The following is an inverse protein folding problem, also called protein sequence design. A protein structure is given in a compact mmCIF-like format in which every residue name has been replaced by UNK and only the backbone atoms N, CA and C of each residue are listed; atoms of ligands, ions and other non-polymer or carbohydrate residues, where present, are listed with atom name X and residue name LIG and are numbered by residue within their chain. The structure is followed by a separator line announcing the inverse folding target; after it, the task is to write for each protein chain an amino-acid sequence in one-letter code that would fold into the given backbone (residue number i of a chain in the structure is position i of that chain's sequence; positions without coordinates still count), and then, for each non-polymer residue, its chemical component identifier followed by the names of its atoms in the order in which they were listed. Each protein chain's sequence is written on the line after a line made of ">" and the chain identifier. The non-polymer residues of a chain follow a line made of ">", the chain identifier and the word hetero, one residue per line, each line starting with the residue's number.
data_IF_995624805825
#
_entry.id   IF_995624805825
#
_cell.length_a   1.000
_cell.length_b   1.000
_cell.length_c   1.000
_cell.angle_alpha   90.00
_cell.angle_beta   90.00
_cell.angle_gamma   90.00
#
_symmetry.space_group_name_H-M   'P 1'
#
loop_
_entity.id
_entity.type
_entity.pdbx_description
1 polymer ?
#
# COMPACT_ATOMS: atom_id res chain seq x y z
N UNK A 1 -84.83 -52.49 -38.31
CA UNK A 1 -83.87 -51.65 -37.53
C UNK A 1 -82.45 -51.09 -38.17
N UNK A 2 -82.41 -50.23 -39.14
CA UNK A 2 -80.71 -50.12 -39.74
C UNK A 2 -80.76 -48.58 -39.62
N UNK A 3 -80.46 -48.13 -38.25
CA UNK A 3 -79.79 -46.64 -37.74
C UNK A 3 -78.28 -47.13 -37.29
N UNK A 4 -77.61 -48.06 -36.87
CA UNK A 4 -76.29 -48.06 -36.54
C UNK A 4 -75.13 -47.91 -37.72
N UNK A 5 -75.04 -48.12 -38.75
CA UNK A 5 -74.46 -47.87 -40.20
C UNK A 5 -73.86 -46.05 -40.21
N UNK A 6 -74.99 -45.46 -40.20
CA UNK A 6 -74.78 -44.31 -40.51
C UNK A 6 -74.17 -43.45 -39.55
N UNK A 7 -74.06 -43.92 -38.22
CA UNK A 7 -73.78 -43.03 -37.02
C UNK A 7 -72.34 -43.71 -36.45
N UNK A 8 -71.87 -44.86 -36.86
CA UNK A 8 -70.71 -45.14 -37.00
C UNK A 8 -69.92 -44.53 -38.30
N UNK A 9 -70.35 -44.82 -39.23
CA UNK A 9 -69.80 -43.85 -40.68
C UNK A 9 -69.62 -42.74 -39.96
N UNK A 10 -70.08 -41.35 -39.38
CA UNK A 10 -70.18 -40.27 -39.05
C UNK A 10 -68.84 -40.17 -37.72
N UNK A 11 -69.04 -41.25 -36.93
CA UNK A 11 -67.91 -41.08 -36.25
C UNK A 11 -66.24 -41.59 -36.67
N UNK A 12 -66.60 -42.06 -37.38
CA UNK A 12 -64.97 -42.55 -37.73
C UNK A 12 -64.86 -41.34 -39.27
N UNK A 13 -65.45 -40.44 -39.91
CA UNK A 13 -65.36 -39.30 -40.11
C UNK A 13 -65.05 -38.51 -39.24
N UNK A 14 -65.26 -37.83 -38.09
CA UNK A 14 -64.90 -37.05 -37.23
C UNK A 14 -63.75 -37.90 -36.64
N UNK A 15 -63.13 -38.93 -36.63
CA UNK A 15 -61.92 -39.57 -35.89
C UNK A 15 -60.67 -39.05 -36.83
N UNK A 16 -61.45 -39.63 -38.37
CA UNK A 16 -60.29 -39.39 -39.52
C UNK A 16 -59.93 -37.58 -39.50
N UNK A 17 -60.64 -36.59 -39.46
CA UNK A 17 -60.69 -35.55 -39.77
C UNK A 17 -60.28 -34.47 -38.07
N UNK A 18 -60.36 -35.30 -37.17
CA UNK A 18 -59.34 -34.51 -35.87
C UNK A 18 -58.02 -35.40 -36.03
N UNK A 19 -57.75 -36.67 -35.99
CA UNK A 19 -56.58 -36.89 -36.98
C UNK A 19 -55.56 -36.35 -38.03
N UNK A 20 -56.59 -35.43 -38.95
CA UNK A 20 -55.75 -34.59 -39.99
C UNK A 20 -55.35 -33.35 -39.57
N UNK A 21 -56.65 -32.99 -38.51
CA UNK A 21 -55.99 -31.83 -37.86
C UNK A 21 -54.72 -31.96 -37.00
N UNK A 22 -54.83 -32.28 -36.44
CA UNK A 22 -53.66 -32.71 -35.59
C UNK A 22 -52.67 -33.43 -35.72
N UNK A 23 -52.23 -33.38 -37.21
CA UNK A 23 -51.19 -34.06 -37.81
C UNK A 23 -50.54 -32.86 -38.78
N UNK A 24 -51.78 -31.80 -39.16
CA UNK A 24 -51.60 -30.64 -39.57
C UNK A 24 -50.76 -29.76 -38.59
N UNK A 25 -51.39 -29.62 -37.48
CA UNK A 25 -50.67 -28.73 -36.48
C UNK A 25 -49.34 -29.35 -35.84
N UNK A 26 -49.23 -30.74 -35.66
CA UNK A 26 -47.89 -30.89 -35.63
C UNK A 26 -46.67 -30.82 -37.03
N UNK A 27 -47.31 -30.87 -38.14
CA UNK A 27 -46.53 -30.36 -39.16
C UNK A 27 -46.10 -29.15 -39.47
N UNK A 28 -47.45 -28.18 -39.05
CA UNK A 28 -46.51 -26.31 -38.98
C UNK A 28 -45.94 -26.37 -37.78
N UNK A 29 -45.77 -26.83 -36.75
CA UNK A 29 -45.58 -26.25 -35.73
C UNK A 29 -44.42 -27.01 -35.70
N UNK A 30 -43.66 -28.34 -36.14
CA UNK A 30 -42.26 -28.44 -36.96
C UNK A 30 -41.58 -27.68 -37.92
N UNK A 31 -42.57 -27.64 -38.90
CA UNK A 31 -41.75 -26.38 -39.77
C UNK A 31 -41.56 -25.17 -39.13
N UNK A 32 -42.06 -24.35 -38.24
CA UNK A 32 -41.91 -23.22 -37.64
C UNK A 32 -40.76 -23.44 -36.47
N UNK A 33 -40.13 -24.63 -36.40
CA UNK A 33 -38.91 -24.77 -35.04
C UNK A 33 -37.90 -23.90 -35.70
N UNK A 34 -36.50 -23.70 -35.38
CA UNK A 34 -35.33 -23.34 -35.68
C UNK A 34 -34.22 -24.40 -35.91
N UNK A 35 -34.70 -25.48 -35.68
CA UNK A 35 -33.95 -26.78 -36.04
C UNK A 35 -34.43 -27.63 -37.11
N UNK A 36 -33.34 -28.15 -37.57
CA UNK A 36 -33.94 -29.07 -38.64
C UNK A 36 -34.63 -30.61 -37.73
N UNK A 37 -35.53 -31.21 -38.01
CA UNK A 37 -36.25 -32.20 -37.83
C UNK A 37 -36.52 -33.03 -38.50
N UNK A 38 -36.51 -34.73 -37.69
CA UNK A 38 -36.92 -35.66 -38.66
C UNK A 38 -37.32 -36.66 -37.19
N UNK A 39 -38.43 -37.66 -38.48
CA UNK A 39 -39.05 -39.04 -37.61
C UNK A 39 -38.61 -39.78 -38.01
N UNK A 40 -38.15 -41.32 -37.29
CA UNK A 40 -37.87 -42.32 -37.89
C UNK A 40 -38.66 -43.46 -37.34
N UNK A 41 -39.24 -44.41 -37.98
CA UNK A 41 -39.38 -45.26 -37.89
C UNK A 41 -38.74 -46.39 -36.57
N UNK A 42 -39.69 -47.19 -36.01
CA UNK A 42 -38.81 -48.04 -34.37
C UNK A 42 -37.71 -48.93 -35.27
N UNK A 43 -37.56 -48.97 -36.19
CA UNK A 43 -36.22 -49.63 -36.98
C UNK A 43 -35.11 -48.13 -37.03
N UNK A 44 -34.85 -47.43 -37.11
CA UNK A 44 -34.54 -46.28 -37.48
C UNK A 44 -34.23 -45.48 -38.42
N UNK A 45 -35.74 -46.26 -39.60
CA UNK A 45 -35.55 -45.66 -40.64
C UNK A 45 -36.37 -44.45 -41.08
N UNK A 46 -35.52 -43.63 -41.17
CA UNK A 46 -36.22 -41.72 -41.12
C UNK A 46 -36.57 -41.21 -42.48
N UNK A 47 -38.10 -41.27 -42.32
CA UNK A 47 -39.45 -41.34 -43.55
C UNK A 47 -39.63 -39.64 -42.89
N UNK A 48 -39.45 -38.84 -42.60
CA UNK A 48 -39.78 -37.48 -42.50
C UNK A 48 -38.65 -36.64 -42.38
N UNK A 49 -38.90 -35.16 -42.74
CA UNK A 49 -37.96 -34.13 -42.54
C UNK A 49 -38.79 -33.02 -42.38
N UNK A 50 -38.65 -31.93 -41.49
CA UNK A 50 -38.84 -30.68 -41.92
C UNK A 50 -38.64 -29.72 -43.14
N UNK A 51 -39.40 -28.54 -43.29
CA UNK A 51 -39.18 -27.82 -44.55
C UNK A 51 -37.40 -27.12 -44.61
N UNK A 52 -37.36 -27.18 -42.85
CA UNK A 52 -35.64 -26.45 -42.54
C UNK A 52 -34.75 -27.33 -42.70
N UNK A 53 -35.08 -27.95 -42.73
CA UNK A 53 -33.53 -29.58 -43.52
C UNK A 53 -33.79 -29.68 -44.70
N UNK A 54 -34.64 -29.33 -45.65
CA UNK A 54 -34.76 -29.02 -47.11
C UNK A 54 -33.72 -28.02 -47.51
N UNK A 55 -34.70 -26.63 -46.81
CA UNK A 55 -34.18 -25.52 -47.22
C UNK A 55 -32.51 -25.34 -46.56
N UNK A 56 -31.96 -25.97 -46.14
CA UNK A 56 -30.58 -25.96 -45.44
C UNK A 56 -29.31 -26.21 -45.97
N UNK A 57 -30.05 -28.34 -46.55
CA UNK A 57 -29.28 -28.88 -47.30
C UNK A 57 -29.42 -28.98 -48.81
N UNK A 58 -30.56 -28.20 -48.95
CA UNK A 58 -30.74 -28.17 -50.59
C UNK A 58 -31.19 -29.75 -51.07
N UNK A 59 -31.10 -30.72 -50.46
CA UNK A 59 -31.67 -31.92 -51.06
C UNK A 59 -32.57 -32.36 -51.40
N UNK A 60 -33.24 -32.70 -52.51
CA UNK A 60 -34.43 -33.23 -52.83
C UNK A 60 -35.36 -33.93 -51.96
N UNK A 61 -36.14 -33.96 -51.92
CA UNK A 61 -37.21 -35.43 -51.53
C UNK A 61 -36.48 -36.37 -52.07
N UNK A 62 -36.67 -36.71 -53.36
CA UNK A 62 -36.15 -37.98 -54.33
C UNK A 62 -34.53 -38.54 -53.64
N UNK A 63 -33.66 -37.52 -53.55
CA UNK A 63 -32.34 -37.77 -53.13
C UNK A 63 -32.82 -38.02 -50.97
N UNK A 64 -33.45 -37.65 -50.60
CA UNK A 64 -33.77 -38.58 -49.04
C UNK A 64 -34.29 -39.11 -49.72
N UNK A 65 -34.91 -39.79 -49.72
CA UNK A 65 -35.28 -41.02 -50.23
C UNK A 65 -34.53 -42.55 -50.54
N UNK A 66 -33.60 -41.75 -51.66
CA UNK A 66 -32.73 -42.63 -52.23
C UNK A 66 -31.22 -42.76 -51.36
N UNK A 67 -30.89 -41.49 -50.80
CA UNK A 67 -29.13 -41.90 -50.28
C UNK A 67 -29.64 -41.95 -48.84
N UNK A 68 -30.35 -41.40 -48.32
CA UNK A 68 -30.06 -40.27 -47.44
C UNK A 68 -30.09 -39.40 -46.52
N UNK A 69 -29.75 -39.03 -45.41
CA UNK A 69 -29.09 -38.33 -44.18
C UNK A 69 -27.70 -38.62 -44.81
N UNK A 70 -27.61 -39.81 -44.54
CA UNK A 70 -26.02 -40.43 -45.16
C UNK A 70 -25.12 -39.62 -45.85
N UNK A 71 -26.51 -39.26 -46.87
CA UNK A 71 -25.55 -37.98 -47.73
C UNK A 71 -24.70 -36.84 -47.59
N UNK A 72 -25.11 -36.15 -46.12
CA UNK A 72 -24.94 -34.66 -46.03
C UNK A 72 -23.95 -34.78 -44.40
N UNK A 73 -23.57 -36.35 -44.22
CA UNK A 73 -22.81 -35.98 -43.29
C UNK A 73 -21.12 -36.28 -43.61
N UNK A 74 -20.32 -35.38 -42.90
CA UNK A 74 -18.67 -35.74 -43.25
C UNK A 74 -18.39 -36.88 -43.20
N UNK A 75 -17.56 -37.26 -43.79
CA UNK A 75 -17.26 -38.54 -44.14
C UNK A 75 -16.64 -39.24 -43.05
N UNK A 76 -15.65 -38.33 -42.66
CA UNK A 76 -14.91 -38.92 -41.05
C UNK A 76 -15.65 -39.42 -39.91
N UNK A 77 -16.98 -38.48 -39.79
CA UNK A 77 -17.86 -38.59 -38.99
C UNK A 77 -18.85 -40.17 -39.18
N UNK A 78 -18.55 -40.46 -40.24
CA UNK A 78 -20.00 -41.42 -40.78
C UNK A 78 -19.67 -43.02 -39.82
N UNK A 79 -18.80 -43.38 -39.92
CA UNK A 79 -19.12 -44.14 -38.93
C UNK A 79 -19.17 -44.40 -37.78
N UNK A 80 -18.80 -43.57 -36.96
CA UNK A 80 -18.71 -43.56 -35.64
C UNK A 80 -20.00 -42.89 -34.96
N UNK A 81 -20.91 -42.39 -35.89
CA UNK A 81 -22.25 -41.77 -36.07
C UNK A 81 -23.35 -42.85 -36.17
N UNK A 82 -22.96 -44.11 -37.24
CA UNK A 82 -23.73 -45.16 -37.42
C UNK A 82 -23.70 -45.99 -36.16
N UNK A 83 -22.19 -45.97 -35.84
CA UNK A 83 -22.37 -47.48 -35.29
C UNK A 83 -22.92 -46.71 -33.88
N UNK A 84 -23.13 -45.43 -33.15
CA UNK A 84 -24.12 -44.92 -31.98
C UNK A 84 -25.56 -44.92 -32.49
N UNK A 85 -25.73 -44.24 -33.25
CA UNK A 85 -27.15 -44.55 -33.87
C UNK A 85 -27.91 -46.09 -33.91
N UNK A 86 -26.98 -47.04 -34.76
CA UNK A 86 -27.40 -48.42 -34.33
C UNK A 86 -27.91 -48.81 -33.15
N UNK A 87 -26.51 -48.27 -32.32
CA UNK A 87 -26.73 -48.84 -30.85
C UNK A 87 -28.27 -48.22 -30.14
N UNK A 88 -28.28 -46.74 -30.24
CA UNK A 88 -29.34 -45.97 -30.12
C UNK A 88 -31.02 -46.70 -30.56
N UNK A 89 -30.46 -47.06 -31.61
CA UNK A 89 -31.77 -47.54 -31.93
C UNK A 89 -32.37 -49.05 -31.75
N UNK A 90 -31.23 -49.65 -31.17
CA UNK A 90 -31.60 -51.22 -30.85
C UNK A 90 -31.77 -51.21 -29.55
N UNK A 91 -31.19 -50.47 -28.50
CA UNK A 91 -31.41 -50.13 -27.20
C UNK A 91 -32.71 -49.41 -26.82
N UNK A 92 -33.38 -48.68 -27.55
CA UNK A 92 -33.97 -47.61 -27.12
C UNK A 92 -33.71 -46.37 -26.24
N UNK A 93 -31.89 -46.10 -26.27
CA UNK A 93 -31.67 -45.02 -25.51
C UNK A 93 -31.96 -44.00 -26.21
N UNK A 94 -31.56 -42.76 -25.11
CA UNK A 94 -31.28 -41.48 -26.19
C UNK A 94 -30.37 -41.24 -27.16
N UNK A 95 -30.03 -40.96 -28.09
CA UNK A 95 -29.48 -40.02 -29.20
C UNK A 95 -29.05 -38.79 -28.85
N UNK A 96 -27.56 -38.77 -28.57
CA UNK A 96 -26.81 -37.30 -28.45
C UNK A 96 -25.96 -37.60 -29.08
N UNK A 97 -25.48 -36.55 -30.28
CA UNK A 97 -24.51 -36.37 -30.46
C UNK A 97 -23.85 -35.21 -31.38
N UNK A 98 -22.48 -34.45 -31.83
CA UNK A 98 -21.78 -33.80 -32.33
C UNK A 98 -21.49 -34.20 -33.69
N UNK A 99 -22.04 -33.29 -34.64
CA UNK A 99 -21.21 -33.44 -36.36
C UNK A 99 -20.95 -32.97 -37.26
N UNK A 100 -20.47 -32.27 -38.07
CA UNK A 100 -20.85 -31.55 -39.06
C UNK A 100 -22.06 -32.27 -39.92
N UNK A 101 -23.07 -31.44 -40.41
CA UNK A 101 -23.90 -31.06 -41.49
C UNK A 101 -23.51 -30.56 -43.05
N UNK A 102 -23.94 -31.32 -43.75
CA UNK A 102 -23.38 -30.35 -45.37
C UNK A 102 -24.70 -29.56 -45.34
N UNK A 103 -24.49 -28.31 -45.92
CA UNK A 103 -25.00 -27.05 -46.21
C UNK A 103 -25.27 -27.01 -47.53
N UNK A 104 -26.39 -26.97 -48.16
CA UNK A 104 -26.71 -26.66 -49.90
C UNK A 104 -25.65 -25.78 -50.70
N UNK A 105 -24.86 -24.85 -50.26
CA UNK A 105 -23.50 -24.27 -50.00
C UNK A 105 -22.11 -25.42 -50.42
N UNK A 106 -22.18 -26.64 -50.15
CA UNK A 106 -21.33 -27.60 -49.77
C UNK A 106 -20.44 -27.14 -48.28
N UNK A 107 -20.67 -26.37 -47.37
CA UNK A 107 -19.87 -25.99 -46.73
C UNK A 107 -20.66 -27.27 -45.24
N UNK A 108 -19.45 -27.81 -44.02
CA UNK A 108 -19.98 -28.39 -43.12
C UNK A 108 -20.21 -27.52 -41.99
N UNK A 109 -21.03 -27.35 -41.18
CA UNK A 109 -21.43 -26.86 -39.90
C UNK A 109 -21.84 -27.77 -39.25
N UNK A 110 -21.53 -27.17 -37.46
CA UNK A 110 -21.30 -28.01 -36.74
C UNK A 110 -23.06 -27.68 -36.04
N UNK A 111 -23.26 -29.39 -35.74
CA UNK A 111 -24.60 -30.02 -35.15
C UNK A 111 -25.00 -30.53 -33.91
N UNK A 112 -25.90 -29.98 -32.96
CA UNK A 112 -26.07 -30.66 -31.64
C UNK A 112 -27.14 -31.72 -32.18
N UNK A 113 -26.99 -32.87 -32.55
CA UNK A 113 -27.93 -33.94 -33.11
C UNK A 113 -28.69 -34.56 -31.51
N UNK A 114 -30.41 -34.32 -31.36
CA UNK A 114 -30.68 -35.19 -30.40
C UNK A 114 -31.84 -36.15 -30.94
N UNK A 115 -32.11 -37.25 -30.34
CA UNK A 115 -33.16 -37.80 -30.96
C UNK A 115 -33.74 -39.08 -29.52
N UNK A 116 -35.19 -38.53 -29.41
CA UNK A 116 -36.04 -39.49 -28.32
C UNK A 116 -36.79 -40.58 -29.10
N UNK A 117 -36.80 -41.84 -28.24
CA UNK A 117 -37.72 -42.96 -29.03
C UNK A 117 -39.24 -42.82 -28.17
N UNK A 118 -40.16 -42.27 -29.08
CA UNK A 118 -41.99 -42.65 -28.80
C UNK A 118 -42.33 -43.78 -28.36
N UNK A 119 -43.20 -44.13 -27.25
CA UNK A 119 -43.71 -45.55 -26.98
C UNK A 119 -44.64 -45.68 -26.53
N UNK A 120 -45.24 -46.38 -27.14
CA UNK A 120 -47.07 -46.79 -26.50
C UNK A 120 -47.20 -47.04 -25.36
N UNK A 121 -48.35 -46.99 -24.76
CA UNK A 121 -48.78 -47.81 -23.39
C UNK A 121 -48.25 -49.04 -23.03
N UNK A 122 -47.64 -49.42 -23.81
CA UNK A 122 -46.58 -51.02 -23.48
C UNK A 122 -45.74 -50.98 -23.69
N UNK A 123 -45.23 -49.83 -23.70
CA UNK A 123 -43.56 -49.65 -23.96
C UNK A 123 -42.56 -49.97 -25.23
N UNK A 124 -43.48 -50.24 -26.13
CA UNK A 124 -42.74 -50.64 -27.52
C UNK A 124 -42.47 -49.13 -28.38
N UNK A 125 -41.49 -49.36 -28.63
CA UNK A 125 -40.78 -47.74 -29.79
C UNK A 125 -41.71 -47.45 -30.26
N UNK A 126 -42.60 -46.51 -30.35
CA UNK A 126 -43.57 -46.39 -32.54
C UNK A 126 -42.80 -45.31 -33.32
N UNK A 127 -42.14 -44.59 -32.98
CA UNK A 127 -41.46 -43.49 -33.38
C UNK A 127 -40.11 -42.85 -32.81
N UNK A 128 -39.41 -42.41 -33.37
CA UNK A 128 -38.42 -41.95 -32.93
C UNK A 128 -37.76 -40.09 -33.35
N UNK A 129 -37.93 -39.23 -32.72
CA UNK A 129 -38.50 -38.02 -33.09
C UNK A 129 -36.67 -37.61 -32.37
N UNK A 130 -36.11 -37.16 -34.37
CA UNK A 130 -34.89 -36.17 -33.82
C UNK A 130 -34.59 -35.03 -33.88
N UNK A 131 -33.96 -34.16 -33.61
CA UNK A 131 -33.37 -32.68 -34.27
C UNK A 131 -32.13 -32.75 -34.11
N UNK A 132 -32.17 -31.92 -35.11
CA UNK A 132 -30.54 -30.57 -35.14
C UNK A 132 -30.07 -29.00 -35.05
N UNK A 133 -29.88 -29.05 -33.88
CA UNK A 133 -29.43 -27.64 -33.30
C UNK A 133 -27.94 -27.11 -34.26
N UNK A 134 -27.84 -25.81 -34.98
CA UNK A 134 -26.63 -25.63 -35.37
C UNK A 134 -25.94 -25.02 -33.71
N UNK A 135 -24.79 -25.29 -34.27
CA UNK A 135 -24.00 -24.71 -32.93
C UNK A 135 -22.66 -24.52 -33.40
N UNK A 136 -22.78 -23.96 -34.52
CA UNK A 136 -21.52 -23.97 -35.60
C UNK A 136 -20.65 -22.01 -34.55
N UNK A 137 -21.59 -21.21 -34.27
CA UNK A 137 -21.47 -20.34 -34.22
C UNK A 137 -20.81 -20.33 -32.30
N UNK A 138 -20.95 -21.42 -32.06
CA UNK A 138 -20.21 -21.51 -30.33
C UNK A 138 -19.24 -22.36 -30.63
N UNK A 139 -19.06 -23.53 -31.56
CA UNK A 139 -17.46 -23.97 -31.65
C UNK A 139 -16.50 -23.27 -32.28
N UNK A 140 -17.32 -22.06 -32.79
CA UNK A 140 -15.59 -21.40 -33.40
C UNK A 140 -15.93 -20.02 -32.66
N UNK A 141 -16.56 -19.99 -31.39
CA UNK A 141 -16.20 -18.82 -30.33
C UNK A 141 -15.47 -19.59 -29.11
N UNK A 142 -15.63 -21.18 -29.08
CA UNK A 142 -14.80 -21.57 -28.27
C UNK A 142 -13.49 -21.93 -28.58
N UNK A 143 -13.33 -21.88 -30.00
CA UNK A 143 -11.97 -22.22 -30.66
C UNK A 143 -11.42 -20.94 -30.68
N UNK A 144 -12.19 -19.64 -30.57
CA UNK A 144 -11.52 -18.38 -30.62
C UNK A 144 -10.95 -18.01 -29.30
N UNK A 145 -11.65 -18.28 -28.63
CA UNK A 145 -11.65 -17.99 -27.29
C UNK A 145 -10.36 -19.18 -26.73
N UNK A 146 -9.90 -20.11 -26.97
CA UNK A 146 -9.09 -21.01 -26.67
C UNK A 146 -7.54 -20.39 -27.58
N UNK A 147 -7.67 -20.01 -28.23
CA UNK A 147 -6.68 -19.34 -29.35
C UNK A 147 -5.99 -18.22 -28.85
N UNK A 148 -7.22 -17.38 -28.13
CA UNK A 148 -7.19 -15.83 -27.48
C UNK A 148 -6.14 -16.29 -25.90
N UNK A 149 -6.54 -17.22 -25.10
CA UNK A 149 -6.23 -17.63 -24.09
C UNK A 149 -4.51 -17.91 -24.06
N UNK A 150 -4.40 -19.40 -25.20
CA UNK A 150 -3.06 -19.55 -25.46
C UNK A 150 -2.06 -18.21 -25.70
N UNK A 151 -2.27 -17.04 -26.35
CA UNK A 151 -2.00 -16.14 -27.07
C UNK A 151 -2.05 -15.22 -25.41
N UNK A 152 -2.79 -14.90 -24.72
CA UNK A 152 -2.70 -14.11 -23.43
C UNK A 152 -1.56 -15.00 -22.46
N UNK A 153 -1.57 -15.91 -22.38
CA UNK A 153 -0.64 -16.97 -21.40
C UNK A 153 0.65 -17.04 -22.19
N UNK A 154 0.98 -16.55 -23.62
CA UNK A 154 2.15 -16.49 -23.49
C UNK A 154 2.94 -15.20 -23.56
N UNK A 155 1.99 -14.02 -24.08
CA UNK A 155 1.97 -12.46 -23.86
C UNK A 155 2.30 -12.12 -22.20
N UNK A 156 1.99 -13.18 -21.06
CA UNK A 156 1.46 -12.80 -19.91
C UNK A 156 3.18 -13.20 -19.72
N UNK A 157 3.30 -14.47 -19.71
CA UNK A 157 4.94 -15.08 -19.48
C UNK A 157 6.22 -14.32 -20.03
N UNK A 158 6.03 -13.71 -21.07
CA UNK A 158 6.99 -12.87 -21.53
C UNK A 158 7.02 -11.45 -21.06
N UNK A 159 5.53 -10.70 -20.61
CA UNK A 159 5.66 -9.30 -19.56
C UNK A 159 6.27 -10.16 -17.94
N UNK A 160 5.75 -11.11 -17.79
CA UNK A 160 6.43 -11.26 -16.16
C UNK A 160 8.17 -11.73 -16.35
N UNK A 161 8.51 -12.28 -17.41
CA UNK A 161 10.12 -12.40 -17.65
C UNK A 161 11.03 -10.95 -17.20
N UNK A 162 10.23 -10.00 -18.18
CA UNK A 162 10.50 -8.50 -18.37
C UNK A 162 10.53 -8.02 -17.36
N UNK A 163 9.65 -7.88 -16.53
CA UNK A 163 9.30 -7.09 -15.33
C UNK A 163 10.17 -8.05 -14.33
N UNK A 164 10.52 -9.46 -14.04
CA UNK A 164 11.50 -10.36 -13.21
C UNK A 164 12.97 -9.40 -13.53
N UNK A 165 13.44 -9.12 -14.68
CA UNK A 165 14.89 -8.68 -15.23
C UNK A 165 14.78 -7.23 -14.79
N UNK A 166 14.21 -6.45 -15.20
CA UNK A 166 13.89 -4.83 -14.84
C UNK A 166 13.80 -4.75 -13.24
N UNK A 167 13.05 -5.97 -12.26
CA UNK A 167 12.59 -5.69 -11.03
C UNK A 167 14.90 -6.31 -10.17
N UNK A 168 14.89 -6.78 -10.70
CA UNK A 168 16.25 -7.37 -10.42
C UNK A 168 17.61 -6.11 -10.51
N UNK A 169 17.57 -5.19 -11.85
CA UNK A 169 18.35 -4.67 -12.37
C UNK A 169 17.91 -3.70 -11.36
N UNK A 170 16.79 -3.01 -10.85
CA UNK A 170 16.44 -2.03 -10.28
C UNK A 170 16.66 -1.81 -8.90
N UNK A 171 16.58 -3.47 -8.00
CA UNK A 171 17.50 -3.91 -6.54
C UNK A 171 18.79 -3.52 -6.73
N UNK A 172 19.49 -4.06 -7.94
CA UNK A 172 21.02 -3.73 -7.67
C UNK A 172 21.12 -2.08 -7.54
N UNK A 173 20.54 -1.51 -8.60
CA UNK A 173 20.92 -0.07 -8.56
C UNK A 173 20.79 0.60 -7.22
N UNK A 174 19.08 0.13 -6.69
CA UNK A 174 19.12 1.11 -5.39
C UNK A 174 20.07 0.36 -4.03
N UNK A 175 20.69 -0.69 -4.38
CA UNK A 175 21.82 -1.22 -3.11
C UNK A 175 22.91 -0.53 -3.59
N UNK A 176 23.39 -0.39 -4.66
CA UNK A 176 24.85 0.62 -4.90
C UNK A 176 24.30 2.39 -4.86
N UNK A 177 23.51 2.80 -4.89
CA UNK A 177 22.79 4.25 -4.53
C UNK A 177 23.08 4.31 -3.27
N UNK A 178 22.49 3.04 -2.23
CA UNK A 178 22.19 3.55 -0.81
C UNK A 178 23.78 2.80 -0.52
N UNK A 179 24.31 2.29 -0.76
CA UNK A 179 26.10 2.45 -0.40
C UNK A 179 27.21 3.49 -1.11
N UNK A 180 26.63 4.00 -2.05
CA UNK A 180 27.51 5.23 -2.65
C UNK A 180 26.85 6.73 -1.32
N UNK A 181 24.97 6.85 -1.11
CA UNK A 181 25.11 7.82 0.10
C UNK A 181 25.34 7.25 1.47
N UNK A 182 25.47 6.49 1.56
CA UNK A 182 26.38 6.32 3.12
C UNK A 182 27.92 6.07 2.91
N UNK A 183 28.90 6.12 1.87
CA UNK A 183 29.81 6.43 1.77
C UNK A 183 29.80 8.26 2.03
N UNK A 184 29.14 8.86 1.21
CA UNK A 184 29.21 10.01 1.15
C UNK A 184 29.13 10.70 2.46
N UNK A 185 28.17 9.73 2.95
CA UNK A 185 27.39 10.45 4.59
C UNK A 185 28.59 10.48 5.29
N UNK A 186 29.38 9.61 4.92
CA UNK A 186 30.57 9.14 6.38
C UNK A 186 31.70 10.01 5.05
N UNK A 187 31.96 10.21 4.16
CA UNK A 187 33.04 11.33 4.02
C UNK A 187 32.74 12.92 4.45
N UNK A 188 31.27 13.16 4.50
CA UNK A 188 30.60 14.23 4.74
C UNK A 188 30.97 14.77 6.26
N UNK A 189 30.77 13.18 7.18
CA UNK A 189 31.54 13.55 8.84
C UNK A 189 32.99 13.21 8.86
N UNK A 190 33.46 13.02 8.26
CA UNK A 190 35.10 12.67 8.23
C UNK A 190 35.49 14.38 7.96
N UNK A 191 35.18 14.93 6.59
CA UNK A 191 35.48 16.07 6.34
C UNK A 191 34.99 17.07 7.59
N UNK A 192 33.98 17.21 8.51
CA UNK A 192 33.50 17.99 9.62
C UNK A 192 34.11 17.39 10.51
N UNK A 193 34.67 16.28 11.15
CA UNK A 193 35.64 16.09 12.05
C UNK A 193 37.02 16.27 11.39
N UNK A 194 37.39 16.51 10.51
CA UNK A 194 38.62 17.13 9.78
C UNK A 194 38.82 18.29 9.90
N UNK A 195 37.97 19.42 10.12
CA UNK A 195 37.43 20.98 10.27
C UNK A 195 37.27 20.95 11.81
N UNK A 196 36.63 19.91 12.43
CA UNK A 196 36.60 20.03 14.03
C UNK A 196 37.52 19.64 14.74
N UNK A 197 39.06 18.77 13.93
CA UNK A 197 39.76 18.27 14.77
C UNK A 197 41.08 19.39 14.37
N UNK A 198 41.10 19.99 13.11
CA UNK A 198 41.92 21.24 13.12
C UNK A 198 41.56 22.46 14.18
N UNK A 199 40.49 22.91 14.14
CA UNK A 199 39.52 23.67 14.80
C UNK A 199 40.14 23.48 16.18
N UNK A 200 39.71 22.41 17.25
CA UNK A 200 39.59 22.09 18.40
C UNK A 200 41.21 21.73 18.53
N UNK A 201 41.95 21.23 17.85
CA UNK A 201 43.64 21.51 18.06
C UNK A 201 43.83 22.90 18.58
N UNK A 202 43.45 23.49 17.76
CA UNK A 202 44.06 25.10 17.75
C UNK A 202 44.04 25.68 18.88
N UNK A 203 41.94 25.68 19.59
CA UNK A 203 41.48 25.89 20.52
C UNK A 203 42.15 25.32 21.71
N UNK A 204 42.69 24.23 21.96
CA UNK A 204 43.60 23.26 23.06
C UNK A 204 44.87 23.94 23.02
N UNK A 205 45.20 24.26 22.06
CA UNK A 205 46.61 24.57 22.10
C UNK A 205 46.27 25.96 22.75
N UNK A 206 45.39 26.61 22.79
CA UNK A 206 45.54 28.01 22.71
C UNK A 206 44.79 28.09 24.49
N UNK A 207 44.09 27.14 24.81
CA UNK A 207 44.19 27.05 26.27
C UNK A 207 45.44 26.70 26.79
N UNK A 208 45.82 25.71 26.27
CA UNK A 208 47.49 24.71 27.19
C UNK A 208 47.95 25.68 27.31
N UNK A 209 48.14 26.90 26.14
CA UNK A 209 49.51 27.88 26.15
C UNK A 209 48.70 28.76 27.51
N UNK A 210 47.87 29.21 27.32
CA UNK A 210 47.32 30.60 28.63
C UNK A 210 47.37 30.15 29.78
N UNK A 211 47.71 28.64 30.32
CA UNK A 211 47.99 27.80 31.39
C UNK A 211 49.00 27.86 31.60
N UNK A 212 50.46 27.33 30.64
CA UNK A 212 51.71 27.33 30.74
C UNK A 212 52.43 28.59 31.40
N UNK A 213 51.71 29.37 30.19
CA UNK A 213 52.34 31.09 30.26
C UNK A 213 52.12 31.37 31.56
N UNK A 214 50.75 31.18 32.29
CA UNK A 214 50.93 31.75 33.75
C UNK A 214 51.24 31.36 34.61
N UNK A 215 51.48 29.50 34.51
CA UNK A 215 52.59 29.02 35.11
C UNK A 215 53.75 29.44 35.45
N UNK A 216 54.06 29.95 34.25
CA UNK A 216 55.61 30.35 34.13
C UNK A 216 55.82 31.62 34.43
N UNK A 217 54.57 32.46 34.56
CA UNK A 217 54.89 33.57 35.58
C UNK A 217 55.09 33.45 36.54
N UNK A 218 54.11 32.27 37.40
CA UNK A 218 54.22 32.43 38.23
C UNK A 218 55.43 31.73 39.10
N UNK A 219 56.29 30.83 38.34
CA UNK A 219 57.35 30.65 38.85
C UNK A 219 58.53 31.94 38.85
N UNK A 220 58.51 32.63 37.57
CA UNK A 220 59.07 33.37 38.07
C UNK A 220 59.10 34.57 38.94
N UNK A 221 58.06 34.99 39.17
CA UNK A 221 57.51 36.16 40.29
C UNK A 221 57.55 35.51 41.63
N UNK A 222 57.77 34.52 42.15
CA UNK A 222 58.05 33.37 43.01
C UNK A 222 59.57 33.41 43.22
N UNK A 223 60.02 33.74 42.10
CA UNK A 223 62.09 32.83 41.99
C UNK A 223 62.59 34.59 43.06
N UNK A 224 61.37 35.53 42.59
CA UNK A 224 62.44 37.35 42.33
C UNK A 224 61.24 37.44 44.08
N UNK A 225 60.68 36.86 44.51
CA UNK A 225 60.09 37.50 45.53
C UNK A 225 59.37 38.41 45.92
N UNK A 226 58.17 38.61 44.46
CA UNK A 226 57.05 39.10 44.39
C UNK A 226 55.96 38.65 44.69
N UNK A 227 55.52 37.61 45.56
CA UNK A 227 54.48 36.97 45.94
C UNK A 227 53.02 37.85 45.81
N UNK A 228 53.29 39.29 46.27
CA UNK A 228 51.88 39.89 46.02
C UNK A 228 51.08 39.52 44.81
N UNK A 229 51.66 39.71 43.73
CA UNK A 229 51.51 39.09 41.97
C UNK A 229 51.33 38.14 41.58
N UNK A 230 51.71 36.86 42.49
CA UNK A 230 51.17 35.52 42.04
C UNK A 230 49.45 35.54 41.73
N UNK A 231 48.82 36.27 42.59
CA UNK A 231 47.39 35.98 42.49
C UNK A 231 46.78 36.17 41.11
N UNK A 232 47.02 37.19 40.82
CA UNK A 232 46.35 37.53 39.07
C UNK A 232 46.72 36.46 37.88
N UNK A 233 48.09 35.77 38.33
CA UNK A 233 48.56 34.06 37.10
C UNK A 233 47.32 32.85 37.26
N UNK A 234 47.65 33.35 39.05
CA UNK A 234 46.48 31.90 39.43
C UNK A 234 45.18 32.05 38.67
N UNK A 235 44.34 33.36 38.86
CA UNK A 235 43.45 33.35 38.25
C UNK A 235 43.10 33.13 36.64
N UNK A 236 44.24 33.50 35.93
CA UNK A 236 44.81 33.87 34.27
C UNK A 236 44.49 32.03 34.30
N UNK A 237 45.60 31.13 35.00
CA UNK A 237 45.31 29.97 34.48
C UNK A 237 44.16 29.33 35.21
N UNK A 238 43.71 29.39 36.53
CA UNK A 238 42.18 28.90 36.52
C UNK A 238 40.76 28.94 35.44
N UNK A 239 40.70 30.47 35.30
CA UNK A 239 40.08 31.01 33.83
C UNK A 239 40.42 29.54 32.79
N UNK A 240 41.48 29.72 32.25
CA UNK A 240 42.04 28.89 30.95
C UNK A 240 41.63 27.60 31.53
N UNK A 241 42.07 26.78 32.49
CA UNK A 241 41.35 25.48 32.58
C UNK A 241 39.60 25.32 32.57
N UNK A 242 39.23 26.29 33.41
CA UNK A 242 37.47 25.80 32.90
C UNK A 242 37.17 26.03 31.88
N UNK A 243 38.18 27.12 30.93
CA UNK A 243 37.65 26.86 29.68
C UNK A 243 37.68 25.84 29.02
N UNK A 244 39.01 25.11 29.42
CA UNK A 244 39.16 23.84 28.30
C UNK A 244 38.05 22.52 28.96
N UNK A 245 38.06 22.32 30.66
CA UNK A 245 36.78 21.51 31.12
C UNK A 245 35.53 22.21 30.37
N UNK A 246 35.06 23.15 29.89
CA UNK A 246 33.69 23.52 28.94
C UNK A 246 33.82 23.16 27.75
N UNK A 247 34.91 23.06 26.80
CA UNK A 247 35.72 22.89 25.63
C UNK A 247 34.96 20.60 25.52
N UNK A 248 36.29 20.47 26.41
CA UNK A 248 35.84 18.87 26.63
C UNK A 248 34.32 18.14 26.70
N UNK A 249 33.39 18.92 27.68
CA UNK A 249 32.18 18.48 27.97
C UNK A 249 30.87 18.44 26.50
N UNK A 250 31.48 19.87 25.78
CA UNK A 250 30.43 20.23 24.24
C UNK A 250 30.82 18.83 23.66
N UNK A 251 32.27 18.35 23.42
CA UNK A 251 32.83 17.81 22.45
C UNK A 251 32.21 16.09 22.68
N UNK A 252 32.26 15.33 23.94
CA UNK A 252 31.55 13.96 24.42
C UNK A 252 29.96 14.30 24.31
N UNK A 253 29.10 15.19 24.59
CA UNK A 253 28.11 15.62 23.95
C UNK A 253 27.73 15.04 22.46
N UNK A 254 28.85 15.76 21.53
CA UNK A 254 28.76 15.77 19.91
C UNK A 254 28.70 14.29 19.63
N UNK A 255 29.34 13.62 20.06
CA UNK A 255 30.01 12.38 20.24
C UNK A 255 29.12 10.81 20.31
N UNK A 256 28.09 11.25 20.97
CA UNK A 256 27.11 10.14 21.37
C UNK A 256 26.44 9.89 20.46
N UNK A 257 26.38 8.62 19.79
CA UNK A 257 25.41 7.97 19.45
C UNK A 257 24.38 7.12 20.23
N UNK A 258 22.90 7.79 21.02
CA UNK A 258 22.48 6.69 21.43
C UNK A 258 21.21 6.44 20.87
N UNK A 259 20.87 5.04 20.91
CA UNK A 259 19.59 4.37 20.55
C UNK A 259 18.70 4.85 21.30
N UNK A 260 17.49 5.31 21.15
CA UNK A 260 16.47 5.94 21.65
C UNK A 260 16.34 4.72 22.32
N UNK A 261 15.61 4.98 24.00
CA UNK A 261 15.05 4.01 25.21
C UNK A 261 13.51 4.19 24.99
N UNK A 262 13.23 3.58 24.14
CA UNK A 262 11.15 4.25 24.45
C UNK A 262 10.59 3.88 25.30
N UNK A 263 10.76 4.34 26.17
CA UNK A 263 9.53 4.32 27.42
C UNK A 263 8.35 4.51 27.46
N UNK A 264 6.88 4.39 28.69
CA UNK A 264 6.10 5.18 29.13
C UNK A 264 6.47 6.10 29.73
N UNK A 265 6.30 7.36 29.48
CA UNK A 265 6.46 8.42 30.13
C UNK A 265 5.36 9.34 30.66
N UNK A 266 5.47 9.89 31.96
CA UNK A 266 4.51 10.64 32.38
C UNK A 266 4.74 12.10 32.10
N UNK A 267 4.93 12.83 31.77
CA UNK A 267 5.57 14.44 30.90
C UNK A 267 5.13 15.02 32.55
N UNK A 268 3.86 15.19 33.21
CA UNK A 268 4.20 16.09 34.41
C UNK A 268 4.81 15.84 35.44
N UNK A 269 4.79 14.25 35.51
CA UNK A 269 5.90 13.27 36.83
C UNK A 269 7.50 14.56 36.52
N UNK A 270 7.78 13.84 34.76
CA UNK A 270 9.35 14.39 34.84
C UNK A 270 9.41 15.68 35.14
N UNK A 271 8.96 16.75 34.48
CA UNK A 271 8.70 18.00 34.90
C UNK A 271 8.60 18.44 36.38
N UNK A 272 7.99 17.75 36.81
CA UNK A 272 7.90 17.94 38.55
C UNK A 272 9.43 17.72 39.09
N UNK A 273 9.75 16.18 38.55
CA UNK A 273 10.96 15.67 39.12
C UNK A 273 12.49 16.83 38.80
N UNK A 274 12.56 17.14 37.68
CA UNK A 274 13.34 18.32 36.95
C UNK A 274 12.97 19.51 37.44
N UNK A 275 11.96 19.94 38.18
CA UNK A 275 12.02 21.18 39.06
C UNK A 275 13.06 22.04 39.60
N UNK A 276 13.96 21.08 40.30
CA UNK A 276 14.73 21.66 41.51
C UNK A 276 16.25 22.18 40.59
N UNK A 277 16.12 21.27 39.19
CA UNK A 277 17.26 21.05 38.61
C UNK A 277 16.89 22.60 37.24
N UNK A 278 15.38 22.72 37.14
CA UNK A 278 15.48 24.04 36.28
C UNK A 278 15.40 25.27 36.78
N UNK A 279 15.04 25.02 38.05
CA UNK A 279 15.01 26.58 39.06
C UNK A 279 16.61 27.13 39.03
N UNK A 280 17.23 25.80 39.15
CA UNK A 280 18.80 25.58 39.55
C UNK A 280 19.58 26.86 38.36
N UNK A 281 18.86 26.12 36.89
CA UNK A 281 19.61 26.63 35.46
C UNK A 281 18.94 27.73 35.22
N UNK A 282 17.85 28.32 35.72
CA UNK A 282 17.46 29.26 35.47
C UNK A 282 18.24 30.56 36.34
N UNK A 283 18.52 30.48 37.67
CA UNK A 283 18.75 30.87 38.91
C UNK A 283 18.29 32.51 38.87
N UNK A 284 19.39 33.54 39.58
CA UNK A 284 18.37 34.85 39.89
C UNK A 284 18.15 35.26 38.69
N UNK A 285 18.38 34.90 37.29
CA UNK A 285 18.18 35.63 36.04
C UNK A 285 16.77 35.68 35.68
N UNK A 286 15.76 35.38 35.92
CA UNK A 286 14.77 35.32 35.38
C UNK A 286 13.47 34.50 36.16
N UNK A 287 12.47 34.86 36.40
CA UNK A 287 11.26 33.99 36.98
C UNK A 287 10.65 32.76 36.51
N UNK A 288 11.04 31.68 36.75
CA UNK A 288 10.35 30.19 36.31
C UNK A 288 9.11 29.83 36.70
N UNK A 289 7.81 29.78 35.70
CA UNK A 289 6.54 29.26 36.22
C UNK A 289 6.49 28.00 34.98
N UNK A 290 5.47 27.13 36.36
CA UNK A 290 5.33 25.82 35.50
C UNK A 290 3.95 25.70 35.90
N UNK A 291 3.22 25.48 34.68
CA UNK A 291 2.12 25.59 34.47
C UNK A 291 1.58 23.66 34.34
N UNK A 292 0.80 22.54 34.66
CA UNK A 292 0.70 21.87 33.88
C UNK A 292 -0.80 20.97 34.49
N UNK A 293 -1.19 21.16 32.84
CA UNK A 293 -2.83 20.77 32.51
C UNK A 293 -2.73 18.81 34.19
N UNK A 294 -3.99 18.70 34.62
CA UNK A 294 -4.59 17.69 35.28
C UNK A 294 -4.44 16.63 34.09
N UNK A 295 -4.21 15.58 34.30
CA UNK A 295 -5.07 13.92 33.78
C UNK A 295 -4.59 14.04 32.58
N UNK A 296 -3.13 14.11 31.91
CA UNK A 296 -2.56 14.40 30.75
C UNK A 296 -2.09 12.65 30.80
N UNK A 297 -2.71 12.12 29.69
CA UNK A 297 -2.06 10.80 28.96
C UNK A 297 -0.66 10.92 28.74
N UNK A 298 -0.02 9.24 29.00
CA UNK A 298 1.30 9.11 29.30
C UNK A 298 2.09 9.34 27.38
N UNK A 299 3.22 9.42 27.14
CA UNK A 299 3.86 9.58 25.65
C UNK A 299 4.51 8.43 25.83
N UNK A 300 4.83 8.16 24.49
CA UNK A 300 5.98 7.31 24.33
C UNK A 300 6.82 7.90 23.66
N UNK A 301 8.26 7.75 24.60
CA UNK A 301 9.58 8.45 24.65
C UNK A 301 10.46 8.05 24.75
N UNK A 302 12.00 8.32 24.83
CA UNK A 302 12.87 8.24 25.56
C UNK A 302 13.39 9.62 26.93
N UNK A 303 12.78 9.38 28.15
CA UNK A 303 12.69 9.97 29.23
C UNK A 303 13.70 11.02 29.45
N UNK A 304 15.41 10.28 29.14
CA UNK A 304 16.20 11.50 29.43
C UNK A 304 16.37 12.31 28.47
N UNK A 305 15.89 11.73 26.86
CA UNK A 305 16.21 12.49 25.82
C UNK A 305 15.17 13.88 26.11
N UNK A 306 14.11 13.45 26.37
CA UNK A 306 12.79 14.48 26.80
C UNK A 306 13.31 15.58 27.91
N UNK A 307 13.82 15.09 28.69
CA UNK A 307 14.75 15.18 29.96
C UNK A 307 15.33 16.59 29.27
N UNK A 308 16.81 15.93 28.52
CA UNK A 308 17.60 17.10 28.05
C UNK A 308 16.92 17.63 27.00
N UNK A 309 16.09 17.72 26.08
CA UNK A 309 15.38 18.46 24.99
C UNK A 309 14.72 20.03 25.97
N UNK A 310 14.00 19.25 27.39
CA UNK A 310 13.33 20.40 28.08
C UNK A 310 14.26 21.38 28.67
N UNK A 311 15.32 20.60 29.16
CA UNK A 311 16.57 21.82 29.50
C UNK A 311 17.18 22.69 28.60
N UNK A 312 17.50 22.17 27.27
CA UNK A 312 17.84 22.64 26.07
C UNK A 312 17.38 24.05 25.96
N UNK A 313 15.33 23.75 26.12
CA UNK A 313 14.69 24.37 25.53
C UNK A 313 14.54 25.62 26.92
N UNK A 314 14.47 25.70 27.76
CA UNK A 314 14.94 26.24 29.20
C UNK A 314 15.80 27.25 28.93
N UNK A 315 17.35 26.50 29.04
CA UNK A 315 18.62 27.48 28.74
C UNK A 315 18.47 28.04 27.35
N UNK A 316 17.97 27.75 26.58
CA UNK A 316 17.71 29.13 25.53
C UNK A 316 16.80 30.34 25.76
N UNK A 317 15.70 29.78 26.32
CA UNK A 317 14.66 30.95 27.18
C UNK A 317 15.66 32.19 27.76
N UNK A 318 16.43 31.09 28.81
CA UNK A 318 16.84 31.78 29.52
C UNK A 318 18.14 32.82 29.27
N UNK A 319 18.75 32.66 28.41
CA UNK A 319 19.59 33.52 27.32
C UNK A 319 19.05 34.49 26.64
N UNK A 320 17.50 34.34 26.41
CA UNK A 320 17.04 35.19 25.05
C UNK A 320 16.34 36.15 26.24
N UNK A 321 16.04 35.88 27.66
CA UNK A 321 15.91 36.97 28.32
C UNK A 321 16.43 38.21 28.67
N UNK A 322 16.16 39.10 29.28
CA UNK A 322 17.01 40.15 30.34
C UNK A 322 17.25 39.54 31.58
N UNK A 323 17.60 40.11 32.67
CA UNK A 323 18.09 39.99 33.80
C UNK A 323 16.25 40.19 34.53
N UNK A 324 15.77 39.26 35.09
CA UNK A 324 14.27 39.97 36.07
C UNK A 324 13.28 39.30 34.70
N UNK A 325 13.67 38.72 33.66
CA UNK A 325 12.47 38.39 32.70
C UNK A 325 11.73 37.37 32.79
N UNK A 326 10.61 36.59 32.30
CA UNK A 326 9.96 35.03 32.84
C UNK A 326 10.15 34.46 31.83
N UNK A 327 10.04 33.11 32.29
CA UNK A 327 10.02 31.73 31.39
C UNK A 327 8.86 30.62 32.21
N UNK A 328 8.06 30.47 31.33
CA UNK A 328 6.78 29.52 31.55
C UNK A 328 6.93 28.27 30.66
N UNK A 329 6.94 27.14 31.73
CA UNK A 329 7.07 25.45 31.19
C UNK A 329 5.47 25.50 31.37
N UNK A 330 5.12 24.70 30.00
CA UNK A 330 3.36 24.44 29.90
C UNK A 330 3.20 23.10 29.76
N UNK A 331 2.15 22.19 30.02
CA UNK A 331 2.43 20.82 29.41
C UNK A 331 0.41 21.05 29.70
N UNK A 332 0.13 20.70 27.90
CA UNK A 332 -1.65 20.47 27.92
C UNK A 332 -2.15 19.20 27.06
N UNK A 333 -3.22 18.75 26.69
CA UNK A 333 -3.75 18.07 25.91
C UNK A 333 -3.47 18.28 24.33
N UNK A 334 -3.56 17.91 23.21
CA UNK A 334 -3.79 18.27 21.77
C UNK A 334 -3.99 17.46 21.28
N UNK A 335 -5.70 17.36 20.41
CA UNK A 335 -6.08 16.43 20.05
C UNK A 335 -6.24 16.72 18.16
N UNK A 336 -5.72 16.17 17.33
CA UNK A 336 -5.72 16.68 16.03
C UNK A 336 -6.74 15.73 15.39
N UNK A 337 -7.72 16.21 14.58
CA UNK A 337 -8.57 16.24 13.73
C UNK A 337 -8.27 15.62 12.19
N UNK A 338 -7.66 16.38 12.11
CA UNK A 338 -6.85 16.26 10.45
C UNK A 338 -5.19 16.43 10.90
N UNK A 339 -4.52 15.56 9.54
CA UNK A 339 -3.41 16.05 9.14
C UNK A 339 -2.66 17.53 8.99
N UNK A 340 -1.99 17.72 10.32
CA UNK A 340 -1.24 19.18 10.28
C UNK A 340 0.43 19.19 10.54
N UNK A 341 0.84 19.77 9.59
CA UNK A 341 2.37 20.20 9.53
C UNK A 341 3.20 18.79 9.81
N UNK A 342 2.83 17.53 9.17
CA UNK A 342 3.28 15.96 9.31
C UNK A 342 3.01 15.48 10.47
N UNK A 343 2.32 15.82 11.09
CA UNK A 343 2.05 14.99 12.27
C UNK A 343 0.49 14.41 11.39
N UNK A 344 0.44 12.96 12.12
CA UNK A 344 -1.01 12.00 11.84
C UNK A 344 -2.60 13.01 12.33
N UNK A 345 -3.97 12.82 12.23
CA UNK A 345 -4.97 12.73 13.15
C UNK A 345 -4.44 11.87 14.40
N UNK A 346 -4.85 12.55 15.78
CA UNK A 346 -4.56 11.96 17.36
C UNK A 346 -4.64 12.42 18.63
N UNK A 347 -4.16 11.91 19.49
CA UNK A 347 -3.98 12.22 20.35
C UNK A 347 -2.42 12.74 20.89
N UNK A 348 -2.66 14.21 21.20
CA UNK A 348 -0.96 14.50 21.54
C UNK A 348 -0.78 15.08 22.67
N UNK A 349 0.31 15.13 23.45
CA UNK A 349 0.46 16.07 24.70
C UNK A 349 1.31 17.14 24.20
N UNK A 350 1.44 18.43 24.16
CA UNK A 350 2.00 19.35 24.27
C UNK A 350 2.65 19.79 25.46
N UNK A 351 3.92 19.71 25.38
CA UNK A 351 5.11 20.48 26.14
C UNK A 351 5.28 21.33 25.67
N UNK A 352 5.42 22.84 26.05
CA UNK A 352 5.31 24.34 25.45
C UNK A 352 6.58 24.99 26.57
N UNK A 353 7.68 25.42 26.05
CA UNK A 353 8.31 26.50 26.70
C UNK A 353 8.12 27.76 26.40
N UNK A 354 8.20 28.54 27.24
CA UNK A 354 7.47 30.61 26.63
C UNK A 354 8.68 31.16 27.35
N UNK A 355 9.02 32.25 26.87
CA UNK A 355 10.44 33.30 27.30
C UNK A 355 9.37 34.77 26.72
N UNK A 356 9.60 35.51 27.58
CA UNK A 356 9.69 37.20 26.99
C UNK A 356 11.01 37.98 26.57
N UNK A 357 11.64 37.35 26.18
CA UNK A 357 13.00 37.73 25.75
C UNK A 357 13.17 38.64 24.39
N UNK A 358 13.85 38.22 24.00
CA UNK A 358 14.42 39.10 22.58
C UNK A 358 13.62 38.97 21.19
N UNK A 359 12.61 37.63 21.54
CA UNK A 359 12.15 36.71 20.29
C UNK A 359 13.42 36.13 19.04
N UNK A 360 12.76 36.06 18.32
CA UNK A 360 13.44 35.35 16.91
C UNK A 360 12.51 36.12 15.61
N UNK A 361 13.77 36.40 14.26
CA UNK A 361 13.09 37.32 13.41
C UNK A 361 12.21 36.32 12.25
N UNK A 362 11.36 35.96 11.98
CA UNK A 362 10.48 35.52 10.85
C UNK A 362 11.25 34.97 9.73
N UNK A 363 12.50 35.67 9.42
CA UNK A 363 13.09 35.22 8.24
C UNK A 363 14.59 34.01 8.85
N UNK A 364 14.44 33.91 9.97
CA UNK A 364 14.93 33.02 10.42
C UNK A 364 14.79 31.97 11.29
N UNK A 365 13.38 31.75 11.59
CA UNK A 365 13.24 30.99 12.24
C UNK A 365 12.95 29.34 11.40
N UNK A 366 12.89 28.95 10.20
CA UNK A 366 13.03 28.06 9.46
C UNK A 366 14.28 27.58 9.51
N UNK A 367 15.63 28.74 9.51
CA UNK A 367 16.80 28.17 9.78
C UNK A 367 17.23 27.60 11.39
N UNK A 368 16.47 28.31 12.27
CA UNK A 368 16.85 27.66 13.88
C UNK A 368 17.20 26.19 13.97
N UNK A 369 16.50 25.56 13.44
CA UNK A 369 16.80 23.85 13.63
C UNK A 369 18.20 23.33 12.62
N UNK A 370 18.76 24.21 11.82
CA UNK A 370 19.82 24.07 10.97
C UNK A 370 21.05 24.03 12.24
N UNK A 371 21.69 22.14 12.07
CA UNK A 371 22.94 21.97 13.05
C UNK A 371 23.68 23.28 13.04
N UNK A 372 24.45 24.26 14.35
CA UNK A 372 24.91 25.37 14.38
C UNK A 372 24.70 26.44 13.62
N UNK A 373 23.40 26.73 13.78
CA UNK A 373 22.99 28.14 13.32
C UNK A 373 22.59 28.92 14.93
N UNK A 374 23.58 30.12 14.94
CA UNK A 374 22.94 30.24 15.92
C UNK A 374 23.04 32.13 15.91
N UNK A 375 22.33 33.18 16.65
CA UNK A 375 21.90 34.30 16.06
C UNK A 375 22.90 35.13 17.67
N UNK A 376 23.15 33.89 18.11
CA UNK A 376 24.15 34.95 19.84
C UNK A 376 25.84 35.15 18.92
N UNK A 377 26.88 35.65 19.54
CA UNK A 377 27.72 36.25 19.48
C UNK A 377 28.93 35.11 19.64
N UNK A 378 29.61 34.74 18.96
CA UNK A 378 30.53 34.11 18.62
C UNK A 378 30.97 33.60 19.75
N UNK A 379 30.83 32.60 20.30
CA UNK A 379 31.47 31.28 21.94
C UNK A 379 30.03 31.75 22.77
N UNK A 380 29.08 32.09 22.59
CA UNK A 380 27.99 32.31 23.06
C UNK A 380 26.81 31.35 22.67
N UNK A 381 26.99 30.73 21.50
CA UNK A 381 25.45 30.15 21.49
C UNK A 381 26.20 29.03 20.55
N UNK A 382 25.82 27.45 21.01
CA UNK A 382 26.31 26.39 19.89
C UNK A 382 26.08 26.13 18.58
N UNK A 383 24.39 26.50 18.69
CA UNK A 383 23.59 26.38 17.29
C UNK A 383 23.46 24.79 17.36
N UNK A 384 23.61 24.14 18.24
CA UNK A 384 23.67 22.66 18.28
C UNK A 384 21.80 22.21 18.92
N UNK A 385 21.63 23.06 19.68
CA UNK A 385 20.51 22.64 21.31
C UNK A 385 18.90 22.47 19.91
N UNK A 386 18.72 23.45 19.43
CA UNK A 386 17.84 23.04 19.08
C UNK A 386 17.25 22.27 18.27
N UNK A 387 18.44 21.76 17.21
CA UNK A 387 18.88 21.32 15.86
C UNK A 387 19.01 19.73 16.93
N UNK A 388 19.11 19.60 17.85
CA UNK A 388 19.09 18.21 19.01
C UNK A 388 17.39 18.16 19.31
N UNK A 389 17.33 18.82 19.64
CA UNK A 389 15.66 19.24 20.22
C UNK A 389 14.57 18.16 18.97
N UNK A 390 14.32 19.32 17.46
CA UNK A 390 13.96 18.81 16.34
C UNK A 390 14.35 17.54 16.11
N UNK A 391 15.41 16.72 15.67
CA UNK A 391 15.54 15.24 15.50
C UNK A 391 15.29 14.41 16.56
N UNK A 392 15.19 14.61 17.95
CA UNK A 392 14.24 13.94 18.95
C UNK A 392 13.25 13.86 19.08
N UNK A 393 12.61 14.96 18.85
CA UNK A 393 10.88 15.21 18.45
C UNK A 393 10.57 14.39 17.32
N UNK A 394 11.21 14.54 16.17
CA UNK A 394 10.53 14.17 14.75
C UNK A 394 11.06 12.44 14.84
N UNK A 395 12.16 12.12 15.33
CA UNK A 395 12.45 10.30 16.10
C UNK A 395 11.59 9.52 16.73
N UNK A 396 11.30 10.89 17.81
CA UNK A 396 9.58 10.16 18.38
C UNK A 396 8.51 10.01 17.93
N UNK A 397 8.26 10.50 16.93
CA UNK A 397 7.15 10.34 15.87
C UNK A 397 5.79 12.03 16.25
N UNK A 398 7.05 13.09 17.00
CA UNK A 398 6.62 14.27 16.99
C UNK A 398 6.70 15.18 16.11
N UNK A 399 6.45 16.42 16.85
CA UNK A 399 6.43 17.84 15.99
C UNK A 399 7.21 18.79 16.69
N UNK A 400 8.34 19.60 16.32
CA UNK A 400 8.46 21.15 16.69
C UNK A 400 8.00 22.53 16.61
N UNK A 401 6.81 23.05 17.22
CA UNK A 401 6.60 24.26 16.03
C UNK A 401 7.24 25.24 17.14
N UNK A 402 7.63 26.88 16.28
CA UNK A 402 8.13 27.80 17.16
C UNK A 402 7.17 28.84 16.76
N UNK A 403 6.28 29.77 17.90
CA UNK A 403 5.91 30.78 18.08
C UNK A 403 6.72 31.85 18.39
N UNK A 404 7.39 33.53 17.48
CA UNK A 404 8.24 33.84 18.18
C UNK A 404 7.55 35.10 17.50
N UNK A 405 8.11 36.11 18.02
CA UNK A 405 8.25 37.49 17.90
C UNK A 405 9.31 38.40 17.80
N UNK A 406 10.08 39.00 17.46
CA UNK A 406 11.17 40.02 17.74
C UNK A 406 10.82 41.05 18.74
N UNK A 407 11.37 41.23 19.67
CA UNK A 407 10.99 42.21 20.89
C UNK A 407 10.16 41.44 22.11
N UNK A 408 9.14 40.60 21.12
CA UNK A 408 8.21 39.86 22.84
C UNK A 408 8.07 38.36 23.04
N UNK A 409 9.40 37.95 22.88
CA UNK A 409 9.94 36.91 22.97
C UNK A 409 9.73 35.39 21.86
N UNK A 410 9.68 34.03 22.67
CA UNK A 410 9.73 33.01 21.83
C UNK A 410 8.63 31.70 22.79
N UNK A 411 7.98 31.31 22.04
CA UNK A 411 7.30 29.87 21.93
C UNK A 411 7.63 28.90 21.62
N UNK A 412 8.26 27.95 22.29
CA UNK A 412 8.60 26.29 21.60
C UNK A 412 7.77 25.59 22.56
N UNK A 413 7.11 24.71 20.77
CA UNK A 413 5.72 23.66 21.29
C UNK A 413 6.69 22.33 20.92
N UNK A 414 6.41 21.34 22.00
CA UNK A 414 7.25 19.71 21.33
C UNK A 414 5.53 19.01 21.68
N UNK A 415 5.08 18.64 20.38
CA UNK A 415 3.99 18.05 20.14
C UNK A 415 4.91 16.22 20.25
N UNK A 416 4.47 15.81 21.21
CA UNK A 416 4.54 14.26 21.70
C UNK A 416 3.25 13.20 21.42
N UNK A 417 3.28 12.16 20.53
CA UNK A 417 2.25 11.17 20.40
C UNK A 417 1.46 10.61 21.79
N UNK A 418 0.36 10.52 22.07
CA UNK A 418 0.06 10.02 23.40
C UNK A 418 0.00 8.34 22.81
N UNK A 419 0.46 7.30 23.76
CA UNK A 419 0.17 6.20 23.38
C UNK A 419 -1.57 5.22 23.00
N UNK A 420 -1.84 5.25 21.65
CA UNK A 420 -2.61 4.24 21.35
C UNK A 420 -1.81 3.13 20.13
N UNK A 421 -1.98 2.13 20.55
CA UNK A 421 -1.04 1.01 19.71
C UNK A 421 -1.09 1.42 18.35
N UNK A 422 -0.63 1.42 17.49
CA UNK A 422 -0.61 1.19 15.68
C UNK A 422 -0.51 -0.11 15.86
N UNK A 423 -2.47 -0.56 15.60
CA UNK A 423 -2.36 -1.83 15.09
C UNK A 423 -1.44 -1.85 13.83
N UNK A 424 -0.89 -2.87 13.77
CA UNK A 424 -0.43 -3.87 12.45
C UNK A 424 -0.23 -3.43 11.60
#
# INVERSE_FOLDING_TARGET
>A
MPLHSAEQDREVAQYIDALRESERQFRTLADNMSQLAWTASPRGQVHWYNERWYAYTGASLEAMTALGWRSVLHPEHRERVMARLQYCFSTGSIWEDTFPIRGKDGAFNWFLSRALPLRDARGHITHWLGTHTDITAQVNAEEALRELNESLELRVAERTRELETANKLLQAEIAERAMAEEALRHAQKMDAIGQLTGGIAHDFNNVLSGVIGALDMIRLRVAAGRIGEVARYLDAAASSANRAAALTRRLLTFARRQSLNVTVVDVNCMVRSMEELLRGTVGAHAHLEIELEEGLSAVRTDEHQLENALLNLVINARDAVPVGGRLCVRSRSLTLAAQKEGLLPGDYIQLSVEDNGCGIAQDVIDQVFDPFFTTKPVGQGTGLGLSMVYGFTRQSGGHVHIESTEGQGTRVHLQLPCGKAAVA
#
